data_IF_072367427824
#
_entry.id   IF_072367427824
#
_cell.length_a   1.000
_cell.length_b   1.000
_cell.length_c   1.000
_cell.angle_alpha   90.00
_cell.angle_beta   90.00
_cell.angle_gamma   90.00
#
_symmetry.space_group_name_H-M   'P 1'
#
loop_
_entity.id
_entity.type
_entity.pdbx_description
1 polymer ?
#
# COMPACT_ATOMS: atom_id res chain seq x y z
N UNK A 1 -10.47 -31.41 42.07
CA UNK A 1 -9.89 -30.38 41.77
C UNK A 1 -10.23 -28.70 41.83
N UNK A 2 -11.55 -28.46 42.49
CA UNK A 2 -11.46 -27.02 42.76
C UNK A 2 -11.26 -26.50 43.59
N UNK A 3 -10.68 -27.43 44.90
CA UNK A 3 -9.87 -26.96 45.84
C UNK A 3 -8.38 -26.51 45.96
N UNK A 4 -7.84 -27.18 45.18
CA UNK A 4 -6.46 -26.39 45.07
C UNK A 4 -5.97 -25.35 44.15
N UNK A 5 -7.09 -25.03 43.09
CA UNK A 5 -7.42 -23.15 42.50
C UNK A 5 -7.46 -22.15 43.14
N UNK A 6 -7.88 -22.07 44.15
CA UNK A 6 -8.41 -21.45 45.05
C UNK A 6 -7.29 -20.86 46.41
N UNK A 7 -6.58 -21.99 45.94
CA UNK A 7 -5.21 -21.87 47.26
C UNK A 7 -4.12 -20.95 46.68
N UNK A 8 -3.92 -21.59 45.49
CA UNK A 8 -2.86 -21.11 44.26
C UNK A 8 -3.21 -19.44 44.13
N UNK A 9 -4.36 -19.00 43.84
CA UNK A 9 -4.80 -17.70 43.69
C UNK A 9 -4.81 -16.89 44.62
N UNK A 10 -4.74 -17.19 45.92
CA UNK A 10 -4.68 -16.46 47.03
C UNK A 10 -3.10 -16.64 47.16
N UNK A 11 -1.75 -17.07 46.79
CA UNK A 11 -0.38 -16.27 46.85
C UNK A 11 0.08 -15.19 45.36
N UNK A 12 -0.80 -15.07 44.60
CA UNK A 12 -0.37 -14.29 42.97
C UNK A 12 -0.90 -13.12 43.70
N UNK A 13 0.07 -12.02 43.87
CA UNK A 13 -0.12 -10.65 44.31
C UNK A 13 0.39 -10.00 42.82
N UNK A 14 -0.74 -9.17 42.33
CA UNK A 14 -1.09 -8.53 41.22
C UNK A 14 -0.56 -6.80 41.40
N UNK A 15 0.80 -6.83 40.59
CA UNK A 15 1.76 -5.52 41.63
C UNK A 15 0.90 -4.52 39.93
N UNK A 16 1.44 -3.06 40.20
CA UNK A 16 1.30 -2.44 39.38
C UNK A 16 2.24 -2.45 37.73
N UNK A 17 3.01 -2.69 37.68
CA UNK A 17 3.61 -3.60 37.05
C UNK A 17 3.34 -4.80 35.81
N UNK A 18 2.33 -5.41 36.27
CA UNK A 18 1.58 -6.78 35.68
C UNK A 18 0.60 -5.67 35.37
N UNK A 19 -0.13 -5.17 35.85
CA UNK A 19 -0.85 -4.22 34.98
C UNK A 19 -0.20 -3.16 33.66
N UNK A 20 0.73 -2.42 34.19
CA UNK A 20 1.60 -2.23 33.01
C UNK A 20 1.89 -3.00 32.03
N UNK A 21 2.00 -3.89 31.78
CA UNK A 21 2.51 -5.28 30.77
C UNK A 21 0.95 -5.38 30.49
N UNK A 22 0.20 -5.90 30.81
CA UNK A 22 -1.00 -6.25 30.91
C UNK A 22 -1.63 -5.43 29.99
N UNK A 23 -1.93 -3.85 30.05
CA UNK A 23 -2.38 -3.12 29.49
C UNK A 23 -1.60 -2.50 28.03
N UNK A 24 -0.05 -2.95 27.87
CA UNK A 24 0.07 -2.76 26.61
C UNK A 24 0.00 -4.33 25.62
N UNK A 25 -0.52 -5.18 26.16
CA UNK A 25 -0.98 -6.31 25.76
C UNK A 25 -2.50 -6.04 25.09
N UNK A 26 -3.57 -5.68 25.73
CA UNK A 26 -4.89 -5.24 26.19
C UNK A 26 -5.04 -4.12 24.80
N UNK A 27 -5.37 -4.48 23.98
CA UNK A 27 -5.78 -3.08 22.99
C UNK A 27 -7.10 -3.44 23.41
N UNK A 28 -7.93 -1.75 23.29
CA UNK A 28 -9.36 -1.64 23.73
C UNK A 28 -10.04 -2.38 22.23
N UNK A 29 -11.06 -2.27 22.62
CA UNK A 29 -12.12 -2.88 21.81
C UNK A 29 -12.37 -2.42 20.66
N UNK A 30 -12.70 -1.05 20.87
CA UNK A 30 -12.77 0.32 19.37
C UNK A 30 -10.98 0.90 18.79
N UNK A 31 -10.12 -0.68 19.17
CA UNK A 31 -8.79 -0.31 18.75
C UNK A 31 -8.89 -1.30 17.36
N UNK A 32 -9.91 -2.47 17.91
CA UNK A 32 -9.38 -3.56 17.12
C UNK A 32 -9.85 -3.92 15.43
N UNK A 33 -10.60 -2.59 15.55
CA UNK A 33 -11.01 -2.30 14.08
C UNK A 33 -10.02 -1.69 12.80
N UNK A 34 -8.70 -1.53 13.58
CA UNK A 34 -7.68 -0.54 12.93
C UNK A 34 -6.54 -1.50 13.10
N UNK A 35 -6.33 -2.09 11.67
CA UNK A 35 -4.98 -3.50 11.96
C UNK A 35 -3.76 -2.30 11.60
N UNK A 36 -3.04 -2.79 12.61
CA UNK A 36 -1.86 -2.12 12.00
C UNK A 36 -1.01 -3.49 11.89
N UNK A 37 -0.02 -3.35 10.35
CA UNK A 37 0.83 -4.13 10.39
C UNK A 37 1.61 -4.23 10.38
N UNK A 38 3.19 -4.92 10.38
CA UNK A 38 4.48 -5.04 9.96
C UNK A 38 4.57 -5.50 8.91
N UNK A 39 5.06 -4.83 7.71
CA UNK A 39 5.10 -5.20 6.29
C UNK A 39 6.50 -6.02 6.28
N UNK A 40 6.86 -7.20 5.78
CA UNK A 40 7.88 -7.80 5.38
C UNK A 40 7.92 -7.95 3.66
N UNK A 41 7.94 -6.59 2.86
CA UNK A 41 8.61 -6.25 1.76
C UNK A 41 9.68 -5.06 2.09
N UNK A 42 10.51 -5.63 1.23
CA UNK A 42 11.83 -4.62 1.00
C UNK A 42 12.04 -3.98 -0.47
N UNK A 43 13.08 -3.40 -0.38
CA UNK A 43 13.20 -2.57 -1.65
C UNK A 43 12.94 -3.16 -2.88
N UNK A 44 14.33 -4.34 -2.81
CA UNK A 44 15.05 -5.62 -3.19
C UNK A 44 13.86 -6.67 -4.21
N UNK A 45 12.43 -6.45 -3.41
CA UNK A 45 11.28 -7.26 -4.05
C UNK A 45 10.55 -5.97 -4.71
N UNK A 46 10.92 -4.76 -4.85
CA UNK A 46 10.21 -3.99 -5.96
C UNK A 46 11.07 -3.68 -6.84
N UNK A 47 10.34 -4.59 -8.50
CA UNK A 47 11.43 -4.42 -9.09
C UNK A 47 11.64 -3.01 -10.44
N UNK A 48 12.91 -2.18 -10.45
CA UNK A 48 13.02 -1.06 -10.96
C UNK A 48 12.37 0.25 -10.03
N UNK A 49 12.26 1.44 -10.57
CA UNK A 49 11.00 2.38 -9.83
C UNK A 49 12.74 2.87 -9.36
N UNK A 50 13.57 3.04 -9.75
CA UNK A 50 14.53 3.85 -8.64
C UNK A 50 15.09 4.81 -8.32
N UNK A 51 14.03 5.96 -8.91
CA UNK A 51 13.75 7.19 -8.77
C UNK A 51 12.54 7.55 -8.25
N UNK A 52 11.56 6.69 -8.43
CA UNK A 52 11.01 6.60 -7.02
C UNK A 52 11.07 6.19 -6.03
N UNK A 53 11.82 4.96 -5.77
CA UNK A 53 12.30 4.86 -4.87
C UNK A 53 12.89 5.63 -3.70
N UNK A 54 14.35 6.92 -4.67
CA UNK A 54 14.99 7.24 -4.27
C UNK A 54 14.11 8.76 -3.36
N UNK A 55 13.00 9.06 -4.28
CA UNK A 55 12.28 10.13 -3.78
C UNK A 55 11.39 9.95 -2.40
N UNK A 56 10.97 8.14 -2.21
CA UNK A 56 10.55 7.49 -1.32
C UNK A 56 11.41 7.81 -0.01
N UNK A 57 12.42 7.70 -0.62
CA UNK A 57 13.62 7.41 0.42
C UNK A 57 13.59 8.60 1.62
N UNK A 58 13.27 9.56 0.79
CA UNK A 58 13.47 10.96 1.06
C UNK A 58 12.75 11.49 1.86
N UNK A 59 11.81 11.24 1.36
CA UNK A 59 10.52 11.72 1.61
C UNK A 59 9.53 11.53 3.01
N UNK A 60 9.87 9.79 3.33
CA UNK A 60 9.40 8.75 4.06
C UNK A 60 10.68 8.46 5.45
N UNK A 61 11.53 7.49 4.53
CA UNK A 61 12.44 6.54 5.53
C UNK A 61 13.37 7.51 6.01
N UNK A 62 14.10 8.42 5.44
CA UNK A 62 14.96 9.71 6.09
C UNK A 62 14.51 10.41 6.73
N UNK A 63 13.29 11.02 6.90
CA UNK A 63 12.85 11.89 8.06
C UNK A 63 12.23 10.46 9.41
N UNK A 64 12.13 9.59 8.91
CA UNK A 64 11.58 8.84 10.27
C UNK A 64 12.44 7.59 11.31
N UNK A 65 13.91 7.82 10.17
CA UNK A 65 15.03 7.26 10.56
C UNK A 65 16.22 8.20 11.42
N UNK A 66 15.85 8.95 11.10
CA UNK A 66 17.08 10.75 11.08
C UNK A 66 16.66 11.96 11.32
N UNK A 67 15.75 12.06 12.06
CA UNK A 67 14.76 13.22 12.39
C UNK A 67 15.91 14.58 12.88
N UNK A 68 16.82 13.87 14.08
CA UNK A 68 17.87 14.74 14.13
C UNK A 68 18.84 15.64 13.08
N UNK A 69 18.69 14.93 11.87
CA UNK A 69 19.29 16.07 10.80
C UNK A 69 18.59 16.61 9.78
N UNK A 70 17.07 16.46 10.19
CA UNK A 70 16.45 17.51 9.61
C UNK A 70 15.95 18.52 10.52
N UNK A 71 16.00 18.50 11.77
CA UNK A 71 16.19 19.29 12.82
C UNK A 71 17.43 20.16 12.77
N UNK A 72 18.95 19.94 12.86
CA UNK A 72 20.17 20.06 12.42
C UNK A 72 20.24 21.34 11.10
N UNK A 73 19.83 20.80 10.00
CA UNK A 73 19.54 21.60 8.92
C UNK A 73 18.41 22.69 8.42
N UNK A 74 17.68 22.74 9.67
CA UNK A 74 15.97 23.77 9.32
C UNK A 74 15.24 23.04 8.43
N UNK A 75 15.61 21.76 7.69
CA UNK A 75 14.33 21.04 6.84
C UNK A 75 12.94 20.77 7.26
N UNK A 76 11.84 21.23 6.96
CA UNK A 76 10.94 20.46 7.51
C UNK A 76 10.61 19.05 7.00
N UNK A 77 10.15 18.04 6.72
CA UNK A 77 9.69 16.68 6.05
C UNK A 77 8.49 17.10 5.80
N UNK A 78 8.38 16.61 4.35
CA UNK A 78 7.29 16.70 3.97
C UNK A 78 5.94 15.90 4.92
N UNK A 79 4.74 16.42 5.28
CA UNK A 79 3.69 15.58 6.07
C UNK A 79 3.04 14.60 5.59
N UNK A 80 2.88 14.93 3.95
CA UNK A 80 2.19 13.79 3.09
C UNK A 80 2.79 13.55 1.41
N UNK A 81 3.13 12.49 1.04
CA UNK A 81 3.65 11.63 -0.40
C UNK A 81 1.97 11.97 -0.63
N UNK A 82 1.91 11.98 -1.84
CA UNK A 82 1.37 11.32 -2.78
C UNK A 82 1.46 10.78 -4.40
N UNK A 83 1.26 9.20 -4.08
CA UNK A 83 1.63 8.08 -5.39
C UNK A 83 0.82 8.39 -6.46
N UNK A 84 1.02 8.64 -7.45
CA UNK A 84 -0.28 8.42 -8.62
C UNK A 84 0.39 7.90 -9.92
N UNK A 85 -0.52 7.19 -10.50
CA UNK A 85 0.25 6.83 -11.68
C UNK A 85 -1.47 6.13 -12.25
N UNK A 86 -0.96 5.29 -13.59
CA UNK A 86 -1.89 4.20 -13.70
C UNK A 86 -1.86 2.89 -13.33
N UNK A 87 -2.81 1.76 -13.15
CA UNK A 87 -3.48 1.09 -11.93
C UNK A 87 -2.60 -0.19 -12.35
N UNK A 88 -2.00 -1.04 -10.94
CA UNK A 88 -1.15 -2.19 -11.15
C UNK A 88 0.46 -1.89 -11.01
N UNK A 89 0.87 -0.77 -11.14
CA UNK A 89 2.03 -0.11 -11.09
C UNK A 89 3.26 -0.13 -9.97
N UNK A 90 2.61 -0.96 -8.68
CA UNK A 90 3.29 -1.64 -7.65
C UNK A 90 2.77 -0.04 -6.56
N UNK A 91 2.29 0.76 -6.24
CA UNK A 91 1.87 2.21 -5.49
C UNK A 91 1.84 1.38 -4.16
N UNK A 92 1.38 0.55 -4.16
CA UNK A 92 0.97 0.00 -2.88
C UNK A 92 2.44 -0.87 -1.89
N UNK A 93 2.63 -1.82 -3.21
CA UNK A 93 4.22 -2.55 -3.19
C UNK A 93 5.14 -1.35 -1.82
N UNK A 94 5.40 -0.24 -3.27
CA UNK A 94 6.23 1.15 -2.86
C UNK A 94 5.73 1.67 -1.27
N UNK A 95 4.73 1.73 -1.14
CA UNK A 95 3.96 2.16 0.35
C UNK A 95 4.35 1.39 1.58
N UNK A 96 4.27 -0.45 1.05
CA UNK A 96 4.61 -1.48 2.04
C UNK A 96 6.45 -1.26 2.13
N UNK A 97 7.56 -1.18 1.26
CA UNK A 97 8.36 -1.31 1.22
C UNK A 97 9.31 -0.36 1.91
N UNK A 98 8.98 0.97 1.43
CA UNK A 98 9.28 2.08 2.63
C UNK A 98 8.53 2.21 4.17
N UNK A 99 7.57 1.40 4.16
CA UNK A 99 7.25 1.18 6.03
C UNK A 99 8.08 0.64 6.31
N UNK A 100 7.88 -1.01 5.84
CA UNK A 100 9.20 -2.03 6.05
C UNK A 100 10.79 -1.44 6.49
N UNK A 101 11.69 -0.96 5.47
CA UNK A 101 12.46 -0.54 5.63
C UNK A 101 13.26 0.99 6.31
N UNK A 102 11.48 1.61 6.42
CA UNK A 102 11.72 2.54 8.23
C UNK A 102 11.76 1.77 9.69
N UNK A 103 11.79 0.24 9.56
CA UNK A 103 11.01 -0.43 10.91
C UNK A 103 9.74 0.45 11.03
N UNK A 104 8.76 1.08 10.15
CA UNK A 104 7.91 1.75 10.77
C UNK A 104 6.40 0.88 10.81
N UNK A 105 5.33 0.99 11.88
CA UNK A 105 4.65 0.25 11.57
C UNK A 105 3.44 0.74 10.42
N UNK A 106 2.67 -0.30 10.08
CA UNK A 106 1.93 0.25 8.51
C UNK A 106 0.70 -0.08 8.96
N UNK A 107 -0.19 1.23 8.77
CA UNK A 107 -1.95 1.19 8.58
C UNK A 107 -2.41 1.56 7.37
N UNK A 108 -2.73 0.04 6.60
CA UNK A 108 -3.42 0.78 5.31
C UNK A 108 -4.99 0.89 5.19
N UNK A 109 -5.46 2.28 4.54
CA UNK A 109 -6.87 2.57 4.97
C UNK A 109 -7.76 2.36 3.28
N UNK A 110 -8.24 1.70 2.38
CA UNK A 110 -8.93 1.86 1.76
C UNK A 110 -9.69 2.87 1.89
N UNK A 111 -10.07 3.82 0.17
CA UNK A 111 -10.68 4.93 0.53
C UNK A 111 -12.30 4.13 0.54
N UNK A 112 -12.74 3.22 -0.22
CA UNK A 112 -14.45 2.93 -0.60
C UNK A 112 -14.48 2.09 1.45
N UNK A 113 -13.52 1.69 2.25
CA UNK A 113 -13.84 0.91 3.39
C UNK A 113 -14.30 2.22 3.85
N UNK A 114 -13.63 3.10 3.90
CA UNK A 114 -13.93 4.51 5.10
C UNK A 114 -15.36 4.94 5.05
N UNK A 115 -15.93 4.84 3.49
CA UNK A 115 -17.43 5.00 2.86
C UNK A 115 -18.01 4.08 4.08
N UNK A 116 -17.80 2.57 3.88
CA UNK A 116 -18.95 1.72 3.98
C UNK A 116 -18.43 0.82 5.04
N UNK A 117 -17.54 0.81 5.61
CA UNK A 117 -17.81 0.28 7.49
C UNK A 117 -17.92 1.18 7.93
N UNK A 118 -18.07 2.62 8.20
CA UNK A 118 -18.35 3.64 9.00
C UNK A 118 -19.52 4.51 8.88
N UNK A 119 -20.71 3.76 8.26
CA UNK A 119 -22.04 4.66 8.21
C UNK A 119 -22.46 5.33 9.06
N UNK A 120 -22.46 6.42 8.73
CA UNK A 120 -22.82 7.76 9.79
C UNK A 120 -21.85 7.81 10.67
N UNK A 121 -20.39 7.56 10.63
CA UNK A 121 -19.35 7.67 11.24
C UNK A 121 -18.29 7.55 10.59
N UNK A 122 -18.01 7.90 9.51
CA UNK A 122 -16.75 7.59 8.83
C UNK A 122 -16.00 8.85 8.97
N UNK A 123 -16.36 10.19 9.56
CA UNK A 123 -15.40 11.11 10.06
C UNK A 123 -14.85 10.46 11.56
N UNK A 124 -15.27 9.55 12.26
CA UNK A 124 -14.91 8.75 13.56
C UNK A 124 -13.49 8.10 13.15
N UNK A 125 -13.73 7.13 12.07
CA UNK A 125 -12.41 6.12 10.92
C UNK A 125 -11.58 7.25 11.30
N UNK A 126 -11.82 8.13 10.22
CA UNK A 126 -10.69 8.81 10.06
C UNK A 126 -9.86 9.06 11.56
N UNK A 127 -10.30 9.87 12.59
CA UNK A 127 -9.16 10.08 13.42
C UNK A 127 -9.00 9.18 14.62
N UNK A 128 -9.71 7.47 14.15
CA UNK A 128 -9.76 6.75 15.19
C UNK A 128 -8.09 5.93 14.38
N UNK A 129 -7.95 6.03 12.85
CA UNK A 129 -7.00 5.97 12.09
C UNK A 129 -5.07 6.65 12.90
N UNK A 130 -6.04 8.38 12.69
CA UNK A 130 -4.61 9.03 13.15
C UNK A 130 -4.26 9.00 14.73
N UNK A 131 -5.39 8.64 15.57
CA UNK A 131 -5.50 8.20 16.89
C UNK A 131 -4.62 7.38 16.86
N UNK A 132 -4.45 5.95 16.21
CA UNK A 132 -3.70 4.83 16.09
C UNK A 132 -2.22 5.09 15.77
N UNK A 133 -2.26 5.48 14.56
CA UNK A 133 -0.49 5.68 14.03
C UNK A 133 -0.10 6.62 15.08
N UNK A 134 -0.50 7.79 15.75
CA UNK A 134 0.51 8.37 16.74
C UNK A 134 0.87 7.17 18.09
N UNK A 135 0.03 6.16 18.58
CA UNK A 135 -0.15 5.89 19.71
C UNK A 135 1.19 4.13 19.03
N UNK A 136 1.10 4.01 17.60
CA UNK A 136 2.11 3.18 17.48
C UNK A 136 3.61 3.11 16.53
N UNK A 137 3.38 4.93 16.64
CA UNK A 137 4.71 5.43 15.98
C UNK A 137 5.87 4.67 16.57
N UNK A 138 7.10 4.93 15.50
CA UNK A 138 6.55 5.33 13.70
C UNK A 138 5.49 4.24 13.04
N UNK A 139 5.15 5.11 12.07
CA UNK A 139 4.20 4.55 11.88
C UNK A 139 3.47 5.39 10.19
N UNK A 140 3.90 4.58 9.45
CA UNK A 140 3.46 4.94 8.14
C UNK A 140 1.48 4.72 7.95
N UNK A 141 0.81 5.96 7.82
CA UNK A 141 -1.18 5.87 7.36
C UNK A 141 -0.19 5.62 5.48
N UNK A 142 -1.00 5.00 5.27
CA UNK A 142 -1.28 4.61 3.63
C UNK A 142 -2.77 4.44 3.37
N UNK A 143 -3.38 5.74 2.56
CA UNK A 143 -4.72 5.49 2.04
C UNK A 143 -4.82 5.55 0.58
N UNK A 144 -5.61 3.98 0.56
CA UNK A 144 -5.63 3.73 -1.07
C UNK A 144 -6.56 4.10 -1.70
N UNK A 145 -6.40 4.24 -2.85
CA UNK A 145 -7.65 4.58 -3.75
C UNK A 145 -8.26 5.91 -2.99
N UNK A 146 -7.78 7.23 -2.85
CA UNK A 146 -8.14 8.09 -1.92
C UNK A 146 -9.31 8.99 -2.48
N UNK A 147 -8.65 8.72 -4.16
CA UNK A 147 -9.98 9.33 -4.89
C UNK A 147 -11.00 8.90 -4.86
N UNK A 148 -11.82 7.48 -3.92
CA UNK A 148 -13.04 7.51 -3.60
C UNK A 148 -13.74 8.25 -2.68
N UNK A 149 -12.49 8.52 -1.79
CA UNK A 149 -13.36 9.49 -0.84
C UNK A 149 -12.75 10.94 -0.97
N UNK A 150 -12.13 11.43 -1.86
CA UNK A 150 -11.45 12.67 -1.82
C UNK A 150 -11.88 13.36 -3.20
N UNK A 151 -12.97 12.75 -4.05
CA UNK A 151 -13.16 13.21 -5.48
C UNK A 151 -13.98 14.82 -5.54
N UNK A 152 -13.37 15.65 -6.21
CA UNK A 152 -14.38 16.55 -6.47
C UNK A 152 -15.82 16.77 -7.45
N UNK A 153 -16.14 15.59 -7.70
CA UNK A 153 -17.44 15.17 -8.80
C UNK A 153 -18.34 14.70 -8.26
N UNK A 154 -18.16 14.68 -7.10
CA UNK A 154 -19.18 13.86 -6.19
C UNK A 154 -20.83 15.37 -5.97
N UNK A 155 -20.61 16.21 -6.78
CA UNK A 155 -21.47 17.48 -6.78
C UNK A 155 -23.24 17.09 -6.83
N UNK A 156 -23.70 15.89 -7.45
CA UNK A 156 -24.77 15.63 -7.50
C UNK A 156 -25.65 14.20 -7.06
N UNK A 157 -24.42 13.65 -6.13
CA UNK A 157 -24.88 12.03 -5.62
C UNK A 157 -25.71 12.97 -3.69
N UNK A 158 -26.39 12.29 -2.86
CA UNK A 158 -27.20 12.05 -1.74
C UNK A 158 -25.81 12.07 -0.88
N UNK A 159 -24.37 11.20 -1.58
CA UNK A 159 -23.33 11.08 -0.73
C UNK A 159 -22.40 11.98 -0.71
N UNK A 160 -22.76 13.08 -1.19
CA UNK A 160 -21.49 14.29 -1.44
C UNK A 160 -21.36 14.67 -0.07
N UNK A 161 -22.48 14.99 0.77
CA UNK A 161 -22.24 15.11 2.30
C UNK A 161 -21.42 14.40 3.31
N UNK A 162 -21.08 13.25 3.39
CA UNK A 162 -20.50 12.48 3.83
C UNK A 162 -18.97 12.29 3.69
N UNK A 163 -19.06 12.46 1.87
CA UNK A 163 -17.44 12.63 1.13
C UNK A 163 -16.90 13.65 1.79
N UNK A 164 -17.50 14.88 1.86
CA UNK A 164 -17.24 15.83 2.21
C UNK A 164 -16.53 16.28 3.92
N UNK A 165 -17.62 15.73 4.63
CA UNK A 165 -17.40 15.64 5.88
C UNK A 165 -15.83 14.79 6.44
N UNK A 166 -15.50 13.50 5.16
CA UNK A 166 -14.27 12.81 5.63
C UNK A 166 -13.28 13.41 4.88
N UNK A 167 -13.31 14.25 3.73
CA UNK A 167 -12.23 14.84 3.38
C UNK A 167 -11.90 16.22 4.47
N UNK A 168 -12.56 17.07 5.20
CA UNK A 168 -12.29 18.27 5.62
C UNK A 168 -11.82 17.58 7.37
N UNK A 169 -12.26 16.17 7.67
CA UNK A 169 -11.53 15.26 8.78
C UNK A 169 -10.64 15.04 8.42
N UNK A 170 -10.37 14.47 7.77
CA UNK A 170 -8.76 14.33 6.92
C UNK A 170 -7.46 15.44 6.87
N UNK A 171 -8.62 16.68 6.23
CA UNK A 171 -7.75 17.79 6.17
C UNK A 171 -7.37 18.21 7.54
N UNK A 172 -8.11 18.10 9.03
CA UNK A 172 -8.13 18.95 9.84
C UNK A 172 -6.99 17.48 10.81
N UNK A 173 -7.09 16.49 10.25
CA UNK A 173 -6.15 15.00 11.12
C UNK A 173 -4.78 15.62 10.79
N UNK A 174 -4.56 15.99 9.22
CA UNK A 174 -3.23 16.52 9.23
C UNK A 174 -2.83 17.43 9.23
N UNK A 175 -3.45 18.41 9.61
CA UNK A 175 -3.16 20.09 10.07
C UNK A 175 -2.62 20.31 11.29
N UNK A 176 -3.50 18.80 12.04
CA UNK A 176 -2.99 18.30 13.74
C UNK A 176 -1.65 17.90 14.12
N UNK A 177 -1.07 17.22 12.71
CA UNK A 177 -0.08 16.38 12.75
C UNK A 177 1.09 17.56 13.10
N UNK A 178 2.02 17.80 14.30
CA UNK A 178 3.01 18.43 14.38
C UNK A 178 3.85 17.68 13.55
N UNK A 179 5.32 18.14 13.42
CA UNK A 179 6.51 18.22 12.23
C UNK A 179 7.03 16.97 13.38
N UNK A 180 6.80 16.52 14.39
CA UNK A 180 7.67 15.45 14.64
C UNK A 180 7.19 14.47 15.73
N UNK A 181 6.36 14.04 14.96
CA UNK A 181 5.05 12.76 15.57
C UNK A 181 5.26 11.45 15.33
N UNK A 182 6.73 11.22 14.47
CA UNK A 182 7.00 10.06 13.77
C UNK A 182 5.84 8.98 13.09
N UNK A 183 4.92 9.90 11.88
CA UNK A 183 3.53 9.44 11.59
C UNK A 183 4.05 10.21 9.94
N UNK A 184 4.07 9.18 9.57
CA UNK A 184 3.94 9.51 8.17
C UNK A 184 3.09 9.20 6.71
N UNK A 185 2.37 10.48 6.23
CA UNK A 185 1.45 10.22 5.37
C UNK A 185 1.16 9.22 4.16
N UNK A 186 0.69 8.06 3.51
CA UNK A 186 1.26 8.25 1.83
C UNK A 186 -0.41 8.06 1.31
N UNK A 187 -0.70 8.47 0.37
CA UNK A 187 -1.76 8.43 -0.51
C UNK A 187 -1.01 7.88 -2.01
N UNK A 188 -2.58 7.01 -2.34
CA UNK A 188 -2.39 6.28 -4.01
C UNK A 188 -3.63 6.75 -4.15
N UNK A 189 -3.01 7.38 -5.62
CA UNK A 189 -4.98 7.25 -6.66
C UNK A 189 -4.37 6.92 -7.99
N UNK A 190 -5.36 6.39 -8.75
CA UNK A 190 -5.05 6.66 -10.17
C UNK A 190 -5.97 7.57 -11.24
N UNK A 191 -5.96 8.70 -10.06
CA UNK A 191 -7.05 9.72 -11.07
C UNK A 191 -6.19 11.32 -9.95
N UNK A 192 -5.90 11.34 -10.17
CA UNK A 192 -4.89 12.60 -9.45
C UNK A 192 -5.87 14.01 -10.15
N UNK A 193 -6.47 13.70 -11.01
CA UNK A 193 -7.41 14.73 -12.00
C UNK A 193 -8.94 15.16 -11.08
N UNK A 194 -8.93 14.03 -10.38
CA UNK A 194 -10.41 14.68 -9.37
C UNK A 194 -10.01 15.03 -8.15
N UNK A 195 -8.51 14.78 -7.69
CA UNK A 195 -8.54 14.91 -6.27
C UNK A 195 -8.84 16.64 -5.90
N UNK A 196 -9.55 16.61 -4.30
CA UNK A 196 -9.79 17.87 -3.69
C UNK A 196 -8.50 18.92 -3.87
N UNK A 197 -8.71 20.04 -4.29
CA UNK A 197 -7.67 21.04 -3.91
C UNK A 197 -7.07 21.40 -2.82
N UNK A 198 -7.62 21.21 -1.98
CA UNK A 198 -7.02 21.12 -0.54
C UNK A 198 -6.33 20.29 0.17
N UNK A 199 -6.26 19.14 -0.33
CA UNK A 199 -5.09 18.26 -0.35
C UNK A 199 -4.00 18.42 -0.55
N UNK A 200 -4.23 19.10 -1.87
CA UNK A 200 -2.96 19.38 -2.23
C UNK A 200 -2.22 20.27 -2.13
N UNK A 201 -2.60 21.40 -1.08
CA UNK A 201 -1.73 22.34 -0.60
C UNK A 201 -0.74 22.16 0.23
N UNK A 202 0.49 22.82 0.19
CA UNK A 202 1.36 22.81 1.22
C UNK A 202 1.25 22.85 2.78
N UNK A 203 1.75 21.61 3.06
CA UNK A 203 1.38 21.19 4.72
C UNK A 203 0.69 19.96 4.71
N UNK A 204 0.57 19.45 3.60
CA UNK A 204 -0.50 18.23 3.42
C UNK A 204 0.20 17.61 2.24
N UNK A 205 -0.29 16.48 1.31
CA UNK A 205 0.12 16.41 0.36
C UNK A 205 1.32 16.92 -0.37
N UNK A 206 2.41 17.57 -0.19
CA UNK A 206 3.20 17.96 -0.16
C UNK A 206 4.14 17.49 -1.39
N UNK A 207 4.43 16.09 -1.48
CA UNK A 207 5.71 15.33 -2.03
C UNK A 207 4.10 14.79 -3.28
N UNK A 208 4.42 14.97 -4.89
CA UNK A 208 3.76 14.35 -5.56
C UNK A 208 4.34 13.39 -6.61
N UNK A 209 4.91 11.95 -6.02
CA UNK A 209 5.34 11.30 -6.95
C UNK A 209 4.86 10.43 -7.77
N UNK A 210 5.03 10.63 -9.54
CA UNK A 210 4.32 9.44 -10.52
C UNK A 210 5.27 8.63 -10.49
N UNK A 211 4.17 7.58 -10.59
CA UNK A 211 4.53 6.12 -10.67
C UNK A 211 4.52 5.49 -12.33
N UNK A 212 5.58 5.74 -13.33
CA UNK A 212 4.83 5.52 -14.41
C UNK A 212 5.21 4.37 -15.02
N UNK A 213 4.40 3.79 -15.94
CA UNK A 213 4.78 2.46 -16.73
C UNK A 213 6.50 1.96 -16.53
N UNK A 214 6.53 1.02 -16.22
CA UNK A 214 7.95 0.44 -16.01
C UNK A 214 8.36 0.38 -17.63
N UNK A 215 9.76 0.96 -17.80
CA UNK A 215 10.53 0.71 -18.87
C UNK A 215 11.33 -0.71 -19.64
N UNK A 216 11.80 -1.12 -20.08
CA UNK A 216 12.34 -2.25 -20.48
C UNK A 216 13.39 -2.83 -19.45
N UNK A 217 14.24 -1.79 -19.30
CA UNK A 217 14.88 -2.35 -17.96
C UNK A 217 14.23 -3.12 -16.25
N UNK A 218 13.12 -1.90 -16.06
CA UNK A 218 12.20 -1.95 -14.85
C UNK A 218 11.76 -3.31 -15.30
N UNK A 219 10.76 -3.57 -16.51
CA UNK A 219 10.36 -4.97 -16.61
C UNK A 219 10.79 -6.35 -16.15
N UNK A 220 12.42 -6.29 -16.63
CA UNK A 220 13.76 -7.10 -16.82
C UNK A 220 13.59 -7.41 -14.97
N UNK A 221 13.57 -6.13 -14.41
CA UNK A 221 14.24 -6.32 -12.85
C UNK A 221 12.78 -6.84 -12.47
N UNK A 222 11.31 -6.32 -12.57
CA UNK A 222 10.00 -7.26 -12.36
C UNK A 222 10.01 -8.54 -12.51
N UNK A 223 10.10 -9.15 -13.89
CA UNK A 223 10.64 -10.48 -14.17
C UNK A 223 11.38 -11.31 -13.14
N UNK A 224 12.48 -10.64 -12.83
CA UNK A 224 13.57 -11.48 -12.07
C UNK A 224 12.91 -11.05 -10.65
N UNK A 225 11.86 -10.45 -10.22
CA UNK A 225 11.18 -10.26 -8.74
C UNK A 225 10.74 -11.53 -8.54
N UNK A 226 9.75 -11.67 -9.56
CA UNK A 226 8.33 -12.87 -9.76
C UNK A 226 9.07 -13.87 -10.19
N UNK A 227 10.24 -14.38 -10.84
CA UNK A 227 10.58 -15.34 -10.69
C UNK A 227 11.80 -16.07 -10.09
N UNK A 228 11.64 -15.55 -9.34
CA UNK A 228 13.04 -15.60 -7.76
C UNK A 228 12.03 -17.07 -7.35
N UNK A 229 13.20 -18.14 -7.32
CA UNK A 229 12.82 -19.16 -6.83
C UNK A 229 11.94 -20.35 -7.28
N UNK A 230 11.67 -19.56 -8.50
CA UNK A 230 10.54 -20.50 -9.62
C UNK A 230 12.07 -21.11 -10.64
N UNK A 231 11.92 -22.17 -11.04
CA UNK A 231 12.76 -23.32 -11.69
C UNK A 231 12.52 -23.14 -12.77
N UNK A 232 13.24 -21.85 -13.64
CA UNK A 232 13.32 -21.61 -15.19
C UNK A 232 13.84 -22.66 -15.98
N UNK A 233 13.87 -23.41 -17.47
CA UNK A 233 14.62 -23.91 -18.30
C UNK A 233 15.19 -22.99 -18.99
N UNK A 234 16.21 -23.46 -19.22
CA UNK A 234 17.75 -23.29 -19.93
C UNK A 234 16.90 -22.33 -21.27
N UNK A 235 16.22 -22.47 -21.31
CA UNK A 235 15.57 -21.78 -23.17
C UNK A 235 14.52 -20.74 -22.54
N UNK A 236 14.64 -19.97 -21.19
CA UNK A 236 13.85 -18.85 -21.32
C UNK A 236 14.62 -17.58 -20.59
N UNK A 237 14.45 -16.50 -21.79
CA UNK A 237 14.96 -15.39 -21.20
C UNK A 237 14.57 -14.45 -20.81
N UNK A 238 14.65 -14.01 -19.57
CA UNK A 238 13.97 -13.16 -19.19
C UNK A 238 14.07 -11.47 -19.93
N UNK A 239 15.22 -11.05 -20.44
CA UNK A 239 15.60 -10.25 -21.55
C UNK A 239 14.51 -10.03 -22.62
N UNK A 240 14.23 -11.59 -23.39
CA UNK A 240 13.60 -11.60 -24.38
C UNK A 240 11.92 -11.24 -23.65
N UNK A 241 11.46 -11.90 -22.69
CA UNK A 241 10.28 -11.58 -22.49
C UNK A 241 10.06 -10.14 -22.05
N UNK A 242 10.94 -9.48 -21.32
CA UNK A 242 10.98 -8.11 -20.94
C UNK A 242 10.65 -6.86 -22.24
N UNK A 243 11.66 -7.18 -23.17
CA UNK A 243 11.66 -6.77 -24.54
C UNK A 243 9.62 -6.89 -25.22
N UNK A 244 9.11 -8.23 -25.08
CA UNK A 244 7.95 -8.71 -25.88
C UNK A 244 6.90 -7.99 -25.42
N UNK A 245 6.99 -7.32 -23.36
CA UNK A 245 6.66 -6.99 -22.73
C UNK A 245 5.87 -5.30 -23.00
N UNK A 246 6.33 -4.81 -23.72
CA UNK A 246 6.23 -3.67 -23.95
C UNK A 246 4.29 -2.85 -23.50
N UNK A 247 4.63 -1.98 -22.63
CA UNK A 247 3.02 -1.23 -22.04
C UNK A 247 2.47 -2.03 -21.17
N UNK A 248 3.17 -3.40 -20.82
CA UNK A 248 2.41 -4.24 -19.37
C UNK A 248 2.86 -3.27 -17.83
N UNK A 249 2.43 -3.89 -16.92
CA UNK A 249 2.32 -3.00 -15.85
C UNK A 249 2.99 -4.34 -14.77
N UNK A 250 3.53 -4.10 -13.68
CA UNK A 250 4.25 -5.25 -12.65
C UNK A 250 3.06 -6.14 -12.44
N UNK A 251 2.03 -5.98 -12.24
CA UNK A 251 0.76 -6.40 -12.32
C UNK A 251 0.30 -7.37 -13.27
N UNK A 252 0.53 -7.14 -14.39
CA UNK A 252 0.35 -7.61 -15.90
C UNK A 252 2.03 -8.90 -15.94
N UNK A 253 3.01 -8.29 -15.22
CA UNK A 253 3.96 -9.19 -15.38
C UNK A 253 4.27 -10.53 -14.40
N UNK A 254 3.42 -10.19 -13.53
CA UNK A 254 3.21 -10.96 -12.19
C UNK A 254 2.16 -12.44 -12.67
N UNK A 255 1.57 -11.42 -13.59
CA UNK A 255 -0.01 -12.59 -14.21
C UNK A 255 0.85 -13.54 -15.03
N UNK A 256 1.72 -13.22 -16.12
CA UNK A 256 2.40 -14.18 -16.67
C UNK A 256 3.19 -15.01 -16.13
N UNK A 257 3.98 -14.27 -15.16
CA UNK A 257 4.74 -15.25 -14.59
C UNK A 257 3.77 -16.69 -13.81
N UNK A 258 2.75 -16.28 -12.85
CA UNK A 258 1.86 -16.90 -12.42
C UNK A 258 1.32 -18.21 -13.58
N UNK A 259 1.03 -16.87 -14.43
CA UNK A 259 -0.01 -18.19 -15.59
C UNK A 259 1.15 -19.30 -16.49
N UNK A 260 2.59 -19.22 -16.64
CA UNK A 260 3.48 -19.68 -17.15
C UNK A 260 3.53 -20.84 -16.38
N UNK A 261 3.90 -20.69 -14.89
CA UNK A 261 3.59 -21.84 -13.91
C UNK A 261 2.65 -22.88 -13.79
N UNK A 262 1.36 -22.03 -13.62
CA UNK A 262 0.36 -22.73 -13.72
C UNK A 262 0.28 -23.63 -14.83
N UNK A 263 0.40 -23.00 -16.41
CA UNK A 263 0.16 -23.64 -17.48
C UNK A 263 1.47 -25.20 -17.22
N UNK A 264 2.70 -25.02 -17.10
CA UNK A 264 3.54 -25.64 -16.44
C UNK A 264 2.40 -26.88 -15.75
N UNK A 265 2.50 -26.40 -14.64
CA UNK A 265 1.75 -27.64 -13.55
C UNK A 265 0.42 -28.76 -14.52
N UNK A 266 -0.52 -27.63 -14.82
CA UNK A 266 -1.27 -28.54 -15.35
C UNK A 266 -1.07 -29.54 -16.74
N UNK A 267 0.05 -29.15 -17.54
CA UNK A 267 0.66 -30.28 -18.21
C UNK A 267 1.33 -31.52 -17.53
N UNK A 268 2.02 -31.27 -16.85
CA UNK A 268 2.86 -31.77 -15.95
C UNK A 268 2.59 -31.58 -14.29
N UNK A 269 2.31 -32.48 -13.46
CA UNK A 269 2.32 -31.95 -12.15
C UNK A 269 3.88 -32.62 -11.63
N UNK A 270 4.92 -33.24 -12.20
CA UNK A 270 6.01 -33.44 -11.74
C UNK A 270 7.30 -33.41 -12.48
N UNK A 271 6.91 -31.79 -13.39
CA UNK A 271 7.69 -30.58 -14.02
C UNK A 271 8.58 -30.56 -13.25
N UNK A 272 10.27 -30.55 -13.28
CA UNK A 272 11.35 -29.76 -12.65
C UNK A 272 11.39 -28.49 -12.98
N UNK A 273 11.10 -27.67 -14.21
CA UNK A 273 11.18 -26.24 -14.41
C UNK A 273 9.88 -25.69 -15.57
N UNK A 274 9.62 -24.80 -15.51
CA UNK A 274 9.40 -23.54 -16.32
C UNK A 274 9.90 -23.76 -17.56
N UNK A 275 9.26 -24.58 -19.26
CA UNK A 275 9.79 -23.89 -20.21
C UNK A 275 9.72 -22.73 -20.59
N UNK A 276 9.99 -22.03 -21.82
CA UNK A 276 9.69 -20.90 -22.23
C UNK A 276 8.18 -20.78 -23.25
N UNK A 277 8.10 -21.92 -23.64
CA UNK A 277 6.50 -22.11 -24.41
C UNK A 277 5.48 -21.79 -23.44
N UNK A 278 5.63 -21.85 -22.29
CA UNK A 278 4.30 -21.54 -21.48
C UNK A 278 4.66 -20.04 -21.31
N UNK A 279 5.70 -19.66 -20.80
CA UNK A 279 5.68 -17.88 -21.19
C UNK A 279 4.96 -17.20 -22.33
N UNK A 280 5.27 -18.19 -23.57
CA UNK A 280 4.49 -17.13 -24.88
C UNK A 280 3.07 -17.52 -24.87
N UNK A 281 2.41 -18.92 -24.12
CA UNK A 281 0.97 -18.75 -23.91
C UNK A 281 0.54 -18.26 -22.80
N UNK A 282 1.58 -17.87 -22.07
CA UNK A 282 1.22 -17.09 -20.97
C UNK A 282 0.69 -15.62 -21.55
N UNK A 283 1.74 -15.15 -22.47
CA UNK A 283 1.45 -13.79 -23.23
C UNK A 283 0.53 -13.82 -23.97
N UNK A 284 0.41 -14.93 -24.99
CA UNK A 284 -0.92 -14.79 -25.35
C UNK A 284 -2.69 -14.81 -24.63
N UNK A 285 -2.76 -15.10 -23.35
CA UNK A 285 -3.57 -14.83 -22.72
C UNK A 285 -3.86 -13.95 -21.97
N UNK A 286 -2.61 -13.38 -21.37
CA UNK A 286 -2.33 -12.07 -19.63
C UNK A 286 -2.04 -10.91 -21.48
N UNK A 287 -2.88 -9.90 -21.37
CA UNK A 287 -2.87 -8.98 -22.34
C UNK A 287 -2.55 -7.88 -21.53
N UNK A 288 -1.96 -6.46 -22.28
CA UNK A 288 -1.33 -5.43 -21.45
C UNK A 288 -2.68 -4.93 -20.74
N UNK A 289 -2.56 -4.35 -19.41
CA UNK A 289 -4.01 -3.65 -18.82
C UNK A 289 -4.26 -2.23 -19.44
N UNK A 290 -2.74 -1.74 -19.69
CA UNK A 290 -3.23 -0.36 -20.11
C UNK A 290 -3.42 -0.10 -21.74
N UNK A 291 -3.95 -0.92 -22.28
CA UNK A 291 -4.22 -0.51 -23.66
C UNK A 291 -5.78 0.58 -23.72
N UNK A 292 -5.40 1.57 -24.91
CA UNK A 292 -6.14 2.35 -24.60
C UNK A 292 -7.96 1.50 -25.65
N UNK A 293 -7.82 0.53 -25.91
CA UNK A 293 -8.41 0.46 -27.13
C UNK A 293 -9.78 -1.19 -26.50
N UNK A 294 -9.32 -1.14 -25.06
CA UNK A 294 -10.32 -2.15 -24.12
C UNK A 294 -11.30 -1.73 -23.36
N UNK A 295 -10.69 -0.62 -22.76
CA UNK A 295 -11.38 -0.35 -21.63
C UNK A 295 -13.26 -0.03 -22.26
N UNK A 296 -12.87 0.61 -23.23
CA UNK A 296 -14.60 0.51 -23.50
C UNK A 296 -15.34 -0.58 -24.01
N UNK A 297 -14.88 -1.99 -24.00
CA UNK A 297 -15.80 -3.14 -24.52
C UNK A 297 -15.54 -3.64 -23.06
N UNK A 298 -15.49 -3.96 -22.12
CA UNK A 298 -15.59 -4.23 -20.91
C UNK A 298 -17.00 -4.28 -19.87
N UNK A 299 -17.47 -2.80 -20.72
CA UNK A 299 -18.83 -2.30 -19.89
C UNK A 299 -20.00 -2.38 -20.76
N UNK A 300 -19.66 -3.37 -21.86
CA UNK A 300 -20.76 -3.69 -22.41
C UNK A 300 -21.46 -5.20 -22.44
N UNK A 301 -20.71 -6.09 -21.69
CA UNK A 301 -21.18 -7.44 -21.76
C UNK A 301 -21.55 -7.83 -20.29
N UNK A 302 -22.20 -7.23 -19.60
CA UNK A 302 -22.95 -7.18 -18.47
C UNK A 302 -24.27 -7.06 -17.95
N UNK A 303 -24.87 -6.78 -19.34
CA UNK A 303 -25.88 -6.44 -19.76
C UNK A 303 -26.74 -7.66 -21.27
N UNK A 304 -26.59 -8.34 -20.33
CA UNK A 304 -28.02 -9.39 -21.72
C UNK A 304 -28.32 -10.29 -20.48
#
# INVERSE_FOLDING_TARGET
MKRFQKKFLKKIVVTSDDFKSALKEIQPSALREVLVQVPDVKWDDVGGLDDVKQELKEAVEWPLKHPEKFEKFGVRPPKGTLLYGVPGTGKTLLAKAVASESEANFISVKGPELLSKWVGESEQGVREVFRKAKQTAPTVIFFDEIDSIASTRSANDSDSGVTKRVVNQLLTEMDGLEELEDVAIIAATNRPDILDAGLMRPGRFDRHIKVDLPNEEARLSIFKVHTEGMPLADDVSLEKLAKQTDGYVGADIEAVCREAAMLTLRNDLDAENVPNKYFKEALEKVKPSNNPGEIGRASCRERV
#
